data_IF_785880012866
#
_entry.id   IF_785880012866
#
_cell.length_a   1.000
_cell.length_b   1.000
_cell.length_c   1.000
_cell.angle_alpha   90.00
_cell.angle_beta   90.00
_cell.angle_gamma   90.00
#
_symmetry.space_group_name_H-M   'P 1'
#
loop_
_entity.id
_entity.type
_entity.pdbx_description
1 polymer ?
#
# COMPACT_ATOMS: atom_id res chain seq x y z
N UNK A 1 5.13 19.92 9.99
CA UNK A 1 5.95 20.15 8.92
C UNK A 1 5.05 20.46 7.50
N UNK A 2 5.60 21.38 6.92
CA UNK A 2 5.05 21.58 5.37
C UNK A 2 4.85 20.56 4.26
N UNK A 3 3.91 20.48 3.89
CA UNK A 3 3.76 19.66 3.34
C UNK A 3 3.41 19.38 1.58
N UNK A 4 4.75 18.48 0.84
CA UNK A 4 5.37 18.71 -0.26
C UNK A 4 4.38 18.43 -1.18
N UNK A 5 4.47 19.48 -1.83
CA UNK A 5 3.40 19.60 -3.41
C UNK A 5 4.15 20.03 -4.70
N UNK A 6 4.09 18.26 -4.72
CA UNK A 6 4.77 18.11 -6.11
C UNK A 6 4.53 18.46 -7.39
N UNK A 7 4.85 18.89 -8.69
CA UNK A 7 4.31 19.44 -10.03
C UNK A 7 3.82 18.25 -10.63
N UNK A 8 2.82 18.39 -11.28
CA UNK A 8 2.06 17.26 -12.25
C UNK A 8 2.54 17.91 -13.43
N UNK A 9 3.47 17.98 -14.11
CA UNK A 9 3.65 18.58 -15.71
C UNK A 9 3.11 18.27 -16.63
N UNK A 10 2.38 16.69 -16.45
CA UNK A 10 1.68 15.98 -17.64
C UNK A 10 -0.16 15.91 -17.20
N UNK A 11 -0.35 16.98 -16.01
CA UNK A 11 -1.67 16.45 -15.49
C UNK A 11 -1.86 15.01 -15.68
N UNK A 12 -1.02 13.91 -15.05
CA UNK A 12 -1.25 12.56 -14.97
C UNK A 12 -2.51 12.41 -14.14
N UNK A 13 -2.79 13.32 -13.36
CA UNK A 13 -4.24 13.48 -11.70
C UNK A 13 -5.13 13.17 -13.32
N UNK A 14 -5.26 13.73 -13.66
CA UNK A 14 -6.70 13.76 -14.93
C UNK A 14 -7.10 12.49 -15.67
N UNK A 15 -5.87 11.77 -15.71
CA UNK A 15 -6.35 10.34 -16.00
C UNK A 15 -6.67 9.37 -15.11
N UNK A 16 -6.64 9.53 -13.86
CA UNK A 16 -7.30 8.77 -12.81
C UNK A 16 -8.62 9.07 -12.65
N UNK A 17 -9.18 8.12 -12.29
CA UNK A 17 -10.88 7.54 -11.95
C UNK A 17 -10.88 8.38 -10.60
N UNK A 18 -11.95 8.95 -9.98
CA UNK A 18 -12.43 9.79 -8.77
C UNK A 18 -12.27 8.62 -7.82
N UNK A 19 -12.63 7.12 -8.15
CA UNK A 19 -12.19 6.20 -6.85
C UNK A 19 -10.72 5.98 -6.92
N UNK A 20 -9.93 6.06 -7.77
CA UNK A 20 -8.45 6.22 -7.97
C UNK A 20 -7.74 7.09 -6.71
N UNK A 21 -8.67 8.71 -7.54
CA UNK A 21 -8.00 9.77 -6.81
C UNK A 21 -8.26 9.87 -5.34
N UNK A 22 -9.76 9.09 -4.75
CA UNK A 22 -10.14 8.81 -3.34
C UNK A 22 -8.72 8.00 -2.48
N UNK A 23 -8.61 6.82 -3.06
CA UNK A 23 -7.38 5.55 -2.83
C UNK A 23 -6.50 6.31 -2.69
N UNK A 24 -5.43 7.17 -3.96
CA UNK A 24 -4.73 8.13 -3.60
C UNK A 24 -4.51 9.20 -2.33
N UNK A 25 -5.59 9.85 -1.91
CA UNK A 25 -5.78 10.75 -0.96
C UNK A 25 -5.88 9.87 0.34
N UNK A 26 -6.49 8.89 0.46
CA UNK A 26 -6.58 7.89 1.41
C UNK A 26 -5.29 7.39 1.96
N UNK A 27 -4.09 7.00 1.01
CA UNK A 27 -3.09 6.49 1.60
C UNK A 27 -2.15 7.61 1.67
N UNK A 28 -2.18 8.74 1.00
CA UNK A 28 -1.07 10.00 1.02
C UNK A 28 -1.62 10.24 2.33
N UNK A 29 -2.95 10.51 3.10
CA UNK A 29 -3.15 11.11 4.11
C UNK A 29 -2.11 10.37 5.35
N UNK A 30 -2.69 9.16 5.11
CA UNK A 30 -2.15 7.89 5.80
C UNK A 30 -0.29 8.19 6.10
N UNK A 31 -0.18 8.32 4.96
CA UNK A 31 1.91 8.37 5.01
C UNK A 31 1.98 9.34 5.83
N UNK A 32 1.38 10.75 5.30
CA UNK A 32 1.39 12.17 6.25
C UNK A 32 1.51 12.42 7.61
N UNK A 33 0.33 11.49 8.58
CA UNK A 33 -0.29 11.48 9.52
C UNK A 33 0.83 9.87 10.34
N UNK A 34 0.74 9.15 9.78
CA UNK A 34 1.32 7.56 10.25
C UNK A 34 3.12 7.66 10.37
N UNK A 35 3.65 7.75 8.71
CA UNK A 35 4.75 7.37 8.76
C UNK A 35 5.60 8.53 8.87
N UNK A 36 5.08 9.76 8.43
CA UNK A 36 6.19 11.12 8.24
C UNK A 36 6.71 11.08 9.53
N UNK A 37 5.89 11.32 10.26
CA UNK A 37 6.55 11.69 11.84
C UNK A 37 7.49 10.89 12.28
N UNK A 38 7.57 9.48 12.09
CA UNK A 38 8.10 8.52 12.30
C UNK A 38 9.49 8.11 12.22
N UNK A 39 9.62 7.81 10.87
CA UNK A 39 10.31 7.76 9.99
C UNK A 39 11.57 7.67 9.89
N UNK A 40 12.02 9.06 10.16
CA UNK A 40 13.17 9.80 10.32
C UNK A 40 14.16 8.93 11.48
N UNK A 41 13.46 8.56 12.65
CA UNK A 41 13.84 8.06 13.58
C UNK A 41 14.32 6.91 13.73
N UNK A 42 13.18 6.12 13.33
CA UNK A 42 13.31 4.82 13.06
C UNK A 42 14.23 4.63 11.81
N UNK A 43 14.24 5.26 11.11
CA UNK A 43 15.74 4.72 9.96
C UNK A 43 16.94 4.74 10.82
N UNK A 44 17.05 5.86 11.59
CA UNK A 44 18.41 6.16 11.97
C UNK A 44 18.89 5.06 13.44
N UNK A 45 17.35 4.58 13.83
CA UNK A 45 17.95 3.67 14.84
C UNK A 45 17.64 1.90 14.65
N UNK A 46 17.76 2.00 13.19
CA UNK A 46 17.84 0.54 11.91
C UNK A 46 16.78 -0.25 12.69
N UNK A 47 15.18 0.67 13.07
CA UNK A 47 13.83 0.06 13.33
C UNK A 47 13.13 -0.05 12.62
N UNK A 48 12.10 -1.32 12.37
CA UNK A 48 11.08 -1.42 11.28
C UNK A 48 9.55 -1.04 11.83
N UNK A 49 9.14 -0.37 11.92
CA UNK A 49 8.37 0.58 12.72
C UNK A 49 6.57 -0.47 12.45
N UNK A 50 6.76 -1.72 13.35
CA UNK A 50 6.10 -2.88 13.44
C UNK A 50 4.15 -2.76 13.81
N UNK A 51 4.44 -1.45 14.57
CA UNK A 51 3.17 -0.79 15.14
C UNK A 51 1.87 -0.56 13.82
N UNK A 52 2.91 -0.16 12.37
CA UNK A 52 1.73 0.32 11.89
C UNK A 52 1.84 -1.10 10.34
N UNK A 53 2.17 -2.04 10.79
CA UNK A 53 1.34 -3.57 10.47
C UNK A 53 -0.04 -3.38 10.64
N UNK A 54 -0.67 -3.58 11.38
CA UNK A 54 -2.16 -3.37 11.28
C UNK A 54 -2.50 -2.34 10.73
N UNK A 55 -2.40 -1.10 11.16
CA UNK A 55 -2.96 -0.07 10.25
C UNK A 55 -2.78 -0.33 8.57
N UNK A 56 -1.71 -0.91 8.16
CA UNK A 56 -1.50 -1.21 6.65
C UNK A 56 -2.76 -2.23 6.29
N UNK A 57 -3.21 -3.25 7.02
CA UNK A 57 -4.37 -4.15 7.27
C UNK A 57 -5.45 -3.87 7.28
N UNK A 58 -5.85 -2.60 8.02
CA UNK A 58 -7.30 -1.91 8.08
C UNK A 58 -7.25 -1.20 6.54
N UNK A 59 -6.16 -0.41 6.29
CA UNK A 59 -6.27 0.36 5.22
C UNK A 59 -6.73 -0.17 4.20
N UNK A 60 -6.56 -1.76 3.77
CA UNK A 60 -6.96 -2.71 2.72
C UNK A 60 -5.58 -2.73 1.99
N UNK A 61 -4.38 -2.14 2.20
CA UNK A 61 -3.14 -2.20 0.84
C UNK A 61 -2.38 -3.55 1.08
N UNK A 62 -2.90 -4.64 1.72
CA UNK A 62 -1.68 -5.83 1.69
C UNK A 62 -2.63 -6.57 0.86
N UNK A 63 -2.36 -6.83 -0.54
CA UNK A 63 -2.78 -7.56 -1.06
C UNK A 63 -4.18 -6.92 -2.22
N UNK A 64 -4.04 -5.52 -2.48
CA UNK A 64 -4.87 -4.48 -2.84
C UNK A 64 -5.68 -5.13 -4.11
N UNK A 65 -5.04 -5.07 -4.66
CA UNK A 65 -5.27 -6.14 -6.21
C UNK A 65 -5.84 -7.60 -6.13
N UNK A 66 -5.82 -8.27 -5.49
CA UNK A 66 -6.08 -9.45 -5.05
C UNK A 66 -8.12 -9.64 -4.76
N UNK A 67 -8.73 -10.71 -4.82
CA UNK A 67 -10.31 -10.37 -4.68
C UNK A 67 -10.87 -10.45 -3.34
N UNK A 68 -11.63 -9.74 -3.67
CA UNK A 68 -12.25 -9.65 -2.46
C UNK A 68 -13.19 -11.45 -1.55
N UNK A 69 -13.44 -12.08 -2.23
CA UNK A 69 -14.01 -13.66 -1.37
C UNK A 69 -12.56 -13.94 -0.85
N UNK A 70 -11.13 -13.77 -1.04
CA UNK A 70 -9.91 -13.69 0.27
C UNK A 70 -9.90 -12.64 1.03
N UNK A 71 -10.43 -11.96 1.61
CA UNK A 71 -10.49 -10.88 2.08
C UNK A 71 -9.62 -9.49 1.66
N UNK A 72 -9.04 -9.11 0.63
CA UNK A 72 -8.27 -8.60 -0.08
C UNK A 72 -9.28 -7.44 -1.05
N UNK A 73 -8.72 -6.02 -1.27
CA UNK A 73 -9.71 -5.18 -1.64
C UNK A 73 -10.13 -5.37 -3.18
N UNK A 74 -9.83 -5.87 -3.76
CA UNK A 74 -10.27 -6.29 -5.34
C UNK A 74 -10.02 -5.34 -6.28
N UNK A 75 -9.14 -4.30 -6.10
CA UNK A 75 -8.73 -2.84 -6.76
C UNK A 75 -7.75 -3.51 -8.02
N UNK A 76 -8.31 -2.22 -8.89
CA UNK A 76 -7.25 -2.40 -10.30
C UNK A 76 -5.77 -2.69 -9.90
N UNK A 77 -4.79 -2.87 -10.92
CA UNK A 77 -3.68 -2.19 -11.32
C UNK A 77 -3.05 -1.13 -11.13
N UNK A 78 -3.81 -0.44 -11.97
CA UNK A 78 -3.67 1.27 -11.40
C UNK A 78 -3.77 1.86 -10.10
N UNK A 79 -4.83 1.43 -9.92
CA UNK A 79 -4.86 2.05 -7.90
C UNK A 79 -3.76 0.91 -7.17
N UNK A 80 -2.99 -0.06 -7.67
CA UNK A 80 -2.30 -0.99 -6.66
C UNK A 80 -1.15 -0.05 -6.92
N UNK A 81 -0.82 0.64 -8.40
CA UNK A 81 0.42 1.11 -8.54
C UNK A 81 0.49 2.54 -7.53
N UNK A 82 -0.74 3.53 -7.70
CA UNK A 82 -0.89 4.34 -7.03
C UNK A 82 -0.70 4.56 -5.41
N UNK A 83 -0.94 3.10 -4.74
CA UNK A 83 -0.64 2.88 -3.74
C UNK A 83 0.91 2.10 -3.56
N UNK A 84 1.35 1.56 -4.12
CA UNK A 84 2.85 1.67 -4.02
C UNK A 84 3.38 2.80 -4.43
N UNK A 85 3.36 4.34 -5.17
CA UNK A 85 3.58 5.64 -5.35
C UNK A 85 3.63 5.79 -3.45
N UNK A 86 2.64 6.09 -3.46
CA UNK A 86 2.06 6.75 -2.08
C UNK A 86 2.99 6.40 -0.67
N UNK A 87 3.03 5.10 -1.05
CA UNK A 87 3.77 4.50 0.04
C UNK A 87 6.06 4.93 0.07
N UNK A 88 5.95 4.65 -1.06
CA UNK A 88 7.49 4.59 -1.32
C UNK A 88 7.69 6.35 -1.30
N UNK A 89 6.37 7.14 -1.31
CA UNK A 89 6.87 8.11 -0.78
C UNK A 89 7.22 9.06 0.37
N UNK A 90 6.53 7.89 1.05
CA UNK A 90 6.91 7.88 2.95
C UNK A 90 8.24 7.33 2.90
N UNK A 91 8.20 6.07 2.78
CA UNK A 91 9.52 5.24 3.18
C UNK A 91 9.67 3.91 2.17
N UNK A 92 10.77 3.55 1.43
CA UNK A 92 11.00 2.69 0.21
C UNK A 92 10.56 1.46 1.18
N UNK A 93 10.96 1.52 2.34
CA UNK A 93 10.59 0.12 3.49
C UNK A 93 9.69 -0.18 3.67
N UNK A 94 8.97 0.69 3.89
CA UNK A 94 6.95 0.22 4.18
C UNK A 94 6.76 0.02 3.05
N UNK A 95 7.13 0.54 1.75
CA UNK A 95 6.78 0.28 0.47
C UNK A 95 6.64 -1.30 -0.04
N UNK A 96 8.72 -1.60 0.32
CA UNK A 96 8.50 -2.73 0.27
C UNK A 96 8.11 -3.91 1.00
N UNK A 97 7.67 -3.65 1.89
CA UNK A 97 7.01 -4.82 3.00
C UNK A 97 5.94 -5.12 2.32
N UNK A 98 4.99 -4.14 2.17
CA UNK A 98 3.60 -4.28 1.79
C UNK A 98 3.66 -4.84 -0.10
N UNK A 99 4.81 -4.23 -0.69
CA UNK A 99 5.09 -5.20 -2.20
C UNK A 99 5.29 -6.21 -1.87
N UNK A 100 6.05 -7.04 -0.70
CA UNK A 100 6.60 -8.39 -1.07
C UNK A 100 5.02 -8.88 -0.59
N UNK A 101 4.62 -8.45 0.73
CA UNK A 101 3.55 -9.47 0.94
C UNK A 101 2.27 -9.77 -0.01
N UNK A 102 1.89 -8.87 -1.10
CA UNK A 102 0.72 -8.47 -2.07
C UNK A 102 1.83 -9.47 -2.82
N UNK A 103 3.19 -8.88 -3.59
CA UNK A 103 3.63 -9.77 -5.21
C UNK A 103 4.07 -10.86 -4.87
N UNK A 104 4.73 -11.18 -3.98
CA UNK A 104 5.48 -12.48 -3.89
C UNK A 104 4.98 -13.08 -2.84
N UNK A 105 4.11 -12.96 -2.02
CA UNK A 105 3.38 -14.34 -0.86
C UNK A 105 2.21 -14.09 -1.54
N UNK A 106 1.17 -13.23 -1.39
CA UNK A 106 -0.36 -13.76 -1.67
C UNK A 106 -0.28 -13.71 -2.98
N UNK A 107 0.01 -13.33 -3.80
CA UNK A 107 -0.22 -13.52 -5.26
C UNK A 107 -0.13 -14.81 -5.38
N UNK A 108 1.18 -15.44 -5.40
CA UNK A 108 1.97 -16.92 -5.76
C UNK A 108 0.88 -17.79 -4.99
N UNK A 109 0.42 -17.52 -3.71
CA UNK A 109 -0.58 -18.88 -3.25
C UNK A 109 -1.94 -18.50 -3.66
N UNK A 110 -2.11 -16.89 -4.41
CA UNK A 110 -3.49 -16.89 -5.38
C UNK A 110 -3.74 -17.71 -6.15
N UNK A 111 -2.34 -17.54 -7.29
CA UNK A 111 -2.17 -17.99 -8.62
C UNK A 111 -2.26 -19.52 -9.16
N UNK A 112 -1.22 -20.06 -7.87
CA UNK A 112 -0.86 -21.22 -8.10
C UNK A 112 -1.04 -22.28 -7.03
N UNK A 113 -2.00 -21.68 -6.02
CA UNK A 113 -2.01 -22.16 -4.54
C UNK A 113 -3.50 -23.34 -4.62
N UNK A 114 -3.75 -24.21 -3.84
CA UNK A 114 -5.24 -24.77 -3.92
C UNK A 114 -6.07 -23.78 -3.16
N UNK A 115 -7.93 -23.71 -3.47
CA UNK A 115 -8.84 -23.05 -2.28
C UNK A 115 -8.38 -23.12 -1.03
N UNK A 116 -8.21 -24.34 -0.54
CA UNK A 116 -7.58 -24.40 1.05
C UNK A 116 -6.65 -23.44 1.08
N UNK A 117 -5.30 -23.65 0.54
CA UNK A 117 -3.81 -22.59 0.94
C UNK A 117 -4.55 -21.03 0.83
N UNK A 118 -5.77 -20.73 -0.47
CA UNK A 118 -5.40 -19.35 -0.41
C UNK A 118 -6.95 -18.80 0.53
N UNK A 119 -7.74 -19.97 1.21
CA UNK A 119 -8.51 -19.59 1.90
C UNK A 119 -7.84 -19.22 3.61
N UNK A 120 -6.79 -20.04 3.61
CA UNK A 120 -5.56 -20.37 5.16
C UNK A 120 -4.72 -18.92 5.03
N UNK A 121 -4.35 -18.37 3.66
CA UNK A 121 -3.24 -17.91 3.47
C UNK A 121 -3.35 -16.22 3.45
N UNK A 122 -5.14 -16.18 3.14
CA UNK A 122 -5.35 -14.29 3.59
C UNK A 122 -5.66 -13.89 4.23
N UNK A 123 -5.36 -14.34 5.50
CA UNK A 123 -6.05 -14.22 7.01
C UNK A 123 -4.31 -13.86 7.75
#
# INVERSE_FOLDING_TARGET
MARFEGIDFYNLDALLSDEERMIRDTVREWVETAVMPIIGDAYINREFPKHLIPELGELGVLGANLPEEYGCAGLNNVSYGIIMQELERGDSGIRSFVSVQGALVMYPIFAFGSEEQNTKGGR
#
